data_IF_466168548847
#
_entry.id   IF_466168548847
#
_cell.length_a   1.000
_cell.length_b   1.000
_cell.length_c   1.000
_cell.angle_alpha   90.00
_cell.angle_beta   90.00
_cell.angle_gamma   90.00
#
_symmetry.space_group_name_H-M   'P 1'
#
loop_
_entity.id
_entity.type
_entity.pdbx_description
1 polymer ?
#
# COMPACT_ATOMS: atom_id res chain seq x y z
N UNK A 1 32.98 0.12 -19.37
CA UNK A 1 32.06 0.37 -18.08
C UNK A 1 30.60 0.17 -17.90
N UNK A 2 30.68 0.98 -18.45
CA UNK A 2 28.77 1.17 -18.65
C UNK A 2 28.09 0.02 -19.24
N UNK A 3 28.45 -0.80 -20.26
CA UNK A 3 27.84 -1.89 -21.02
C UNK A 3 27.81 -3.19 -19.60
N UNK A 4 28.72 -3.22 -19.03
CA UNK A 4 28.95 -4.24 -17.49
C UNK A 4 27.75 -3.90 -16.68
N UNK A 5 27.53 -3.01 -16.13
CA UNK A 5 26.84 -2.57 -15.34
C UNK A 5 25.23 -2.46 -16.08
N UNK A 6 24.94 -1.86 -17.20
CA UNK A 6 23.84 -2.21 -18.04
C UNK A 6 23.22 -3.92 -17.68
N UNK A 7 24.60 -4.95 -17.95
CA UNK A 7 23.87 -6.33 -17.92
C UNK A 7 23.48 -6.67 -16.37
N UNK A 8 24.81 -6.12 -15.39
CA UNK A 8 24.74 -6.64 -14.08
C UNK A 8 23.18 -6.18 -13.63
N UNK A 9 22.72 -4.95 -13.97
CA UNK A 9 21.21 -4.93 -13.12
C UNK A 9 19.66 -5.19 -14.13
N UNK A 10 20.55 -6.06 -15.17
CA UNK A 10 19.05 -6.74 -15.59
C UNK A 10 18.59 -5.96 -17.06
N UNK A 11 19.58 -4.84 -17.82
CA UNK A 11 18.74 -4.32 -18.45
C UNK A 11 18.63 -5.02 -20.17
N UNK A 12 19.36 -6.45 -19.81
CA UNK A 12 18.72 -7.04 -21.29
C UNK A 12 17.68 -7.97 -20.91
N UNK A 13 17.35 -8.10 -19.98
CA UNK A 13 15.78 -8.94 -19.95
C UNK A 13 14.90 -7.51 -19.56
N UNK A 14 14.98 -6.34 -19.40
CA UNK A 14 14.12 -5.80 -19.76
C UNK A 14 14.42 -4.94 -21.39
N UNK A 15 15.38 -4.97 -22.38
CA UNK A 15 15.07 -4.78 -23.21
C UNK A 15 14.51 -5.69 -24.35
N UNK A 16 14.41 -7.38 -23.89
CA UNK A 16 13.45 -8.04 -24.22
C UNK A 16 12.43 -8.04 -23.86
N UNK A 17 12.04 -7.55 -22.92
CA UNK A 17 10.30 -7.56 -22.14
C UNK A 17 9.79 -6.28 -23.23
N UNK A 18 10.50 -5.12 -23.23
CA UNK A 18 10.06 -4.26 -24.57
C UNK A 18 10.18 -4.18 -25.95
N UNK A 19 10.95 -4.87 -26.34
CA UNK A 19 10.52 -5.73 -27.50
C UNK A 19 9.73 -6.47 -27.86
N UNK A 20 9.25 -7.38 -26.75
CA UNK A 20 7.66 -8.40 -26.54
C UNK A 20 6.77 -7.39 -26.82
N UNK A 21 6.45 -6.19 -26.79
CA UNK A 21 5.36 -5.48 -25.93
C UNK A 21 5.10 -4.01 -26.90
N UNK A 22 4.69 -4.05 -28.16
CA UNK A 22 4.47 -3.01 -28.52
C UNK A 22 3.76 -1.87 -28.09
N UNK A 23 4.40 -0.88 -27.49
CA UNK A 23 3.47 0.58 -26.91
C UNK A 23 3.92 0.84 -25.10
N UNK A 24 5.07 -0.22 -24.96
CA UNK A 24 5.69 0.42 -23.46
C UNK A 24 6.17 2.06 -23.73
N UNK A 25 5.81 2.56 -23.07
CA UNK A 25 6.57 4.19 -23.08
C UNK A 25 7.54 4.23 -21.48
N UNK A 26 8.33 3.57 -21.79
CA UNK A 26 9.83 3.33 -20.94
C UNK A 26 10.85 3.93 -21.43
N UNK A 27 11.68 4.35 -20.68
CA UNK A 27 12.84 5.53 -20.83
C UNK A 27 13.94 5.04 -20.58
N UNK A 28 14.84 4.89 -21.11
CA UNK A 28 16.43 4.66 -21.06
C UNK A 28 16.98 5.97 -20.23
N UNK A 29 17.16 6.70 -18.79
CA UNK A 29 17.63 7.70 -18.69
C UNK A 29 19.28 7.70 -18.55
N UNK A 30 20.33 8.69 -18.92
CA UNK A 30 21.64 8.99 -18.51
C UNK A 30 21.84 9.47 -17.24
N UNK A 31 22.95 9.07 -17.02
CA UNK A 31 23.24 10.03 -15.33
C UNK A 31 22.96 11.15 -15.43
N UNK A 32 23.85 11.86 -16.45
CA UNK A 32 23.59 13.13 -16.08
C UNK A 32 21.91 14.16 -16.73
N UNK A 33 21.57 13.25 -17.20
CA UNK A 33 19.67 13.47 -17.56
C UNK A 33 19.32 13.83 -15.75
N UNK A 34 19.63 12.81 -14.58
CA UNK A 34 18.89 12.63 -13.58
C UNK A 34 19.76 13.37 -12.38
N UNK A 35 20.82 13.57 -12.98
CA UNK A 35 21.65 14.80 -12.35
C UNK A 35 21.48 16.26 -12.78
N UNK A 36 20.78 16.58 -13.91
CA UNK A 36 20.30 17.60 -14.18
C UNK A 36 19.10 17.86 -13.16
N UNK A 37 18.11 17.28 -13.46
CA UNK A 37 16.77 16.83 -13.26
C UNK A 37 16.89 17.08 -11.31
N UNK A 38 17.88 16.57 -10.92
CA UNK A 38 17.57 16.59 -9.64
C UNK A 38 18.52 17.51 -8.83
N UNK A 39 19.38 18.37 -9.57
CA UNK A 39 20.41 19.33 -8.84
C UNK A 39 21.72 18.84 -8.23
N UNK A 40 22.21 17.69 -8.96
CA UNK A 40 22.68 17.29 -8.50
C UNK A 40 22.73 16.17 -7.30
N UNK A 41 21.48 15.76 -7.31
CA UNK A 41 20.76 14.73 -6.21
C UNK A 41 21.41 15.71 -4.75
N UNK A 42 20.68 16.95 -4.48
CA UNK A 42 20.25 17.70 -3.85
C UNK A 42 19.44 17.24 -2.37
N UNK A 43 20.40 17.76 -1.05
CA UNK A 43 19.28 16.95 -0.20
C UNK A 43 18.24 17.92 0.03
N UNK A 44 17.83 18.81 -0.58
CA UNK A 44 16.76 20.17 -0.90
C UNK A 44 15.57 19.46 -1.29
N UNK A 45 15.83 18.25 -2.40
CA UNK A 45 14.61 17.38 -3.21
C UNK A 45 14.78 16.39 -2.71
N UNK A 46 15.48 15.57 -1.74
CA UNK A 46 15.05 14.74 -0.96
C UNK A 46 13.75 14.27 -0.48
N UNK A 47 12.41 13.67 -1.32
CA UNK A 47 11.63 13.11 -0.73
C UNK A 47 11.34 12.14 0.46
N UNK A 48 11.65 11.27 0.74
CA UNK A 48 12.39 9.82 1.47
C UNK A 48 13.80 9.47 1.44
N UNK A 49 14.28 9.04 2.37
CA UNK A 49 15.04 8.09 2.95
C UNK A 49 14.99 6.76 3.39
N UNK A 50 15.16 5.57 2.90
CA UNK A 50 14.63 4.05 3.20
C UNK A 50 16.09 3.49 3.39
N UNK A 51 16.08 1.90 3.58
CA UNK A 51 16.41 0.96 3.34
C UNK A 51 16.79 0.49 2.38
N UNK A 52 16.02 0.66 0.89
CA UNK A 52 16.39 0.43 -0.88
C UNK A 52 16.92 1.91 -1.22
N UNK A 53 17.28 2.95 -0.69
CA UNK A 53 18.17 3.79 -1.05
C UNK A 53 17.23 5.42 -0.68
N UNK A 54 17.50 6.57 -1.42
CA UNK A 54 17.10 7.70 -1.41
C UNK A 54 16.17 7.82 -2.68
N UNK A 55 14.78 8.94 -2.41
CA UNK A 55 13.90 9.59 -3.60
C UNK A 55 14.14 10.95 -3.15
N UNK A 56 14.25 11.11 -4.59
CA UNK A 56 14.73 12.48 -4.86
C UNK A 56 13.40 13.39 -5.67
N UNK A 57 13.02 13.91 -5.70
CA UNK A 57 12.16 14.86 -6.66
C UNK A 57 13.23 15.56 -7.89
N UNK A 58 12.44 15.26 -9.14
CA UNK A 58 13.26 16.14 -9.69
C UNK A 58 12.23 16.73 -11.21
N UNK A 59 13.01 17.52 -12.22
CA UNK A 59 11.84 18.17 -13.18
C UNK A 59 12.89 17.83 -14.54
N UNK A 60 12.26 16.80 -15.36
CA UNK A 60 13.11 17.01 -16.17
C UNK A 60 13.20 17.74 -17.58
N UNK A 61 13.69 17.79 -18.31
CA UNK A 61 13.89 18.80 -19.61
C UNK A 61 12.36 18.89 -20.38
N UNK A 62 11.74 18.45 -20.48
CA UNK A 62 10.39 18.65 -20.87
C UNK A 62 9.29 18.84 -19.21
N UNK A 63 10.01 19.40 -18.30
CA UNK A 63 9.28 20.11 -17.15
C UNK A 63 8.47 19.20 -16.57
N UNK A 64 8.59 17.71 -17.14
CA UNK A 64 7.59 16.48 -15.90
C UNK A 64 8.19 16.47 -15.16
N UNK A 65 7.11 16.79 -13.36
CA UNK A 65 8.17 16.03 -12.37
C UNK A 65 8.42 14.56 -12.63
N UNK A 66 8.94 14.38 -11.72
CA UNK A 66 9.48 12.89 -11.31
C UNK A 66 10.04 12.55 -9.86
N UNK A 67 9.92 11.13 -9.52
CA UNK A 67 10.50 10.71 -8.02
C UNK A 67 11.27 10.15 -8.80
N UNK A 68 12.92 10.17 -8.19
CA UNK A 68 13.89 9.39 -8.98
C UNK A 68 14.18 8.61 -7.90
N UNK A 69 14.22 7.12 -7.52
CA UNK A 69 14.94 6.45 -6.67
C UNK A 69 16.36 6.01 -6.30
N UNK A 70 17.05 6.46 -6.13
CA UNK A 70 18.61 6.29 -6.57
C UNK A 70 18.73 4.77 -4.99
N UNK A 71 19.33 3.30 -5.65
CA UNK A 71 18.95 2.42 -5.10
C UNK A 71 20.20 2.32 -4.02
N UNK A 72 20.29 1.57 -2.89
CA UNK A 72 21.46 1.06 -2.55
C UNK A 72 21.28 -0.37 -2.92
N UNK A 73 22.38 -0.36 -3.65
CA UNK A 73 22.89 -1.95 -3.72
C UNK A 73 24.12 -2.65 -2.88
N UNK A 74 23.88 -2.84 -1.43
CA UNK A 74 24.99 -3.72 -0.75
C UNK A 74 24.65 -4.55 -0.28
N UNK A 75 24.32 -5.42 -1.04
CA UNK A 75 23.86 -6.80 -0.66
C UNK A 75 22.75 -7.43 -2.00
N UNK A 76 22.85 -8.54 -2.22
CA UNK A 76 22.55 -9.31 -3.63
C UNK A 76 21.12 -9.38 -3.37
N UNK A 77 20.11 -9.34 -2.01
CA UNK A 77 19.18 -9.09 -2.12
C UNK A 77 18.62 -7.74 -2.78
N UNK A 78 19.27 -6.70 -2.18
CA UNK A 78 18.91 -5.34 -2.96
C UNK A 78 19.18 -5.23 -4.39
N UNK A 79 19.84 -5.73 -5.00
CA UNK A 79 19.85 -6.10 -6.60
C UNK A 79 18.48 -6.73 -6.97
N UNK A 80 18.09 -8.21 -6.25
CA UNK A 80 16.80 -9.01 -6.51
C UNK A 80 15.90 -8.33 -6.96
N UNK A 81 15.61 -7.33 -5.24
CA UNK A 81 14.60 -5.97 -4.93
C UNK A 81 14.45 -5.50 -6.03
N UNK A 82 15.49 -4.74 -6.57
CA UNK A 82 15.78 -3.35 -7.80
C UNK A 82 15.27 -4.63 -8.93
N UNK A 83 15.58 -5.55 -9.40
CA UNK A 83 15.31 -6.27 -10.33
C UNK A 83 13.92 -6.58 -10.47
N UNK A 84 13.22 -7.32 -9.65
CA UNK A 84 11.84 -7.03 -9.13
C UNK A 84 10.93 -5.91 -9.60
N UNK A 85 10.99 -5.22 -8.74
CA UNK A 85 10.75 -4.04 -8.66
C UNK A 85 10.53 -3.46 -10.26
N UNK A 86 11.45 -3.43 -11.26
CA UNK A 86 11.79 -2.72 -12.09
C UNK A 86 10.71 -4.05 -13.29
N UNK A 87 10.77 -4.83 -13.22
CA UNK A 87 10.09 -5.95 -13.97
C UNK A 87 8.70 -5.89 -13.48
N UNK A 88 8.44 -5.83 -12.06
CA UNK A 88 7.01 -5.67 -12.00
C UNK A 88 6.27 -4.47 -12.29
N UNK A 89 6.70 -3.54 -12.59
CA UNK A 89 5.80 -2.15 -12.80
C UNK A 89 6.14 -1.87 -14.40
N UNK A 90 7.20 -2.52 -14.90
CA UNK A 90 7.09 -2.46 -16.67
C UNK A 90 5.90 -2.76 -17.33
N UNK A 91 5.40 -3.94 -16.50
CA UNK A 91 4.50 -5.09 -16.49
C UNK A 91 3.00 -4.57 -16.80
N UNK A 92 2.63 -3.74 -14.98
CA UNK A 92 1.40 -3.49 -14.62
C UNK A 92 1.17 -2.19 -15.19
N UNK A 93 0.15 -2.04 -15.60
CA UNK A 93 -0.43 -0.23 -15.97
C UNK A 93 -2.10 0.00 -15.39
N UNK A 94 -1.81 0.01 -14.01
CA UNK A 94 -3.21 0.76 -13.30
C UNK A 94 -3.40 2.09 -12.25
N UNK A 95 -4.33 2.43 -12.52
CA UNK A 95 -4.21 3.69 -12.61
C UNK A 95 -3.84 4.05 -11.18
N UNK A 96 -4.27 3.05 -9.93
CA UNK A 96 -3.78 2.89 -8.35
C UNK A 96 -2.60 2.97 -8.16
N UNK A 97 -1.72 1.90 -9.28
CA UNK A 97 -0.50 1.73 -9.38
C UNK A 97 0.50 2.91 -9.63
N UNK A 98 2.37 3.49 -9.07
CA UNK A 98 2.36 4.17 -9.07
C UNK A 98 3.09 4.02 -10.76
N UNK A 99 3.07 4.73 -11.52
CA UNK A 99 3.93 4.76 -13.17
C UNK A 99 5.43 4.77 -12.97
N UNK A 100 5.92 3.66 -13.45
CA UNK A 100 7.27 3.57 -13.78
C UNK A 100 7.52 4.87 -14.99
N UNK A 101 8.39 5.04 -15.06
CA UNK A 101 8.44 5.84 -15.94
C UNK A 101 10.08 5.57 -17.13
N UNK A 102 10.73 4.97 -16.56
CA UNK A 102 12.20 4.53 -16.96
C UNK A 102 13.23 4.62 -15.54
N UNK A 103 14.78 4.23 -16.15
CA UNK A 103 15.42 3.85 -15.62
C UNK A 103 16.84 4.09 -16.19
N UNK A 104 17.78 4.52 -15.19
CA UNK A 104 19.37 4.24 -15.20
C UNK A 104 20.36 3.37 -15.19
N UNK A 105 20.51 2.56 -15.60
CA UNK A 105 21.14 1.45 -15.38
C UNK A 105 22.72 1.31 -15.83
N UNK A 106 23.00 2.41 -16.26
CA UNK A 106 24.37 2.42 -16.51
C UNK A 106 25.60 2.82 -16.04
N UNK A 107 25.05 2.97 -14.81
CA UNK A 107 26.48 3.52 -13.40
C UNK A 107 26.14 2.11 -12.04
N UNK A 108 26.93 2.64 -11.49
CA UNK A 108 27.34 1.76 -10.43
C UNK A 108 26.36 1.36 -9.48
N UNK A 109 25.51 2.22 -9.26
CA UNK A 109 24.16 2.41 -8.06
C UNK A 109 23.26 3.05 -9.04
N UNK A 110 22.52 1.92 -9.71
CA UNK A 110 21.40 1.86 -10.56
C UNK A 110 19.83 3.15 -9.92
N UNK A 111 18.83 3.63 -10.61
CA UNK A 111 18.25 4.28 -10.55
C UNK A 111 17.03 3.90 -11.15
N UNK A 112 15.83 4.37 -10.79
CA UNK A 112 14.69 4.17 -10.83
C UNK A 112 13.85 5.72 -11.13
N UNK A 113 12.78 5.80 -12.09
CA UNK A 113 12.22 7.12 -12.53
C UNK A 113 10.76 7.03 -12.55
N UNK A 114 9.99 7.01 -11.45
CA UNK A 114 8.50 7.31 -11.28
C UNK A 114 7.86 8.63 -11.55
N UNK A 115 6.55 8.53 -11.82
CA UNK A 115 5.85 9.58 -11.56
C UNK A 115 5.75 10.05 -10.03
N UNK A 116 5.84 11.70 -10.41
CA UNK A 116 5.76 12.25 -9.24
C UNK A 116 4.39 12.54 -8.70
N UNK A 117 4.10 12.07 -7.22
CA UNK A 117 3.02 12.06 -6.63
C UNK A 117 3.30 13.01 -5.36
N UNK A 118 2.19 14.44 -5.29
CA UNK A 118 2.39 15.49 -4.81
C UNK A 118 2.37 15.46 -2.70
N UNK A 119 1.04 14.83 -2.70
CA UNK A 119 1.13 15.37 -1.23
C UNK A 119 1.79 14.06 -0.31
N UNK A 120 2.77 13.03 -1.03
CA UNK A 120 3.66 12.04 -0.31
C UNK A 120 2.72 10.86 0.35
N UNK A 121 2.95 10.40 1.24
CA UNK A 121 2.71 9.11 1.65
C UNK A 121 0.98 9.07 2.44
N UNK A 122 0.46 7.96 2.44
CA UNK A 122 -0.61 8.44 3.75
C UNK A 122 -0.06 8.18 5.35
N UNK A 123 1.38 7.33 5.54
CA UNK A 123 1.80 7.65 6.30
C UNK A 123 1.79 8.91 7.19
N UNK A 124 2.66 10.23 6.07
CA UNK A 124 2.78 11.19 6.54
C UNK A 124 1.39 11.82 6.49
N UNK A 125 0.15 11.36 5.57
CA UNK A 125 -0.99 12.26 6.00
C UNK A 125 -1.52 12.36 7.15
N UNK A 126 -1.27 10.95 7.51
CA UNK A 126 -1.63 9.97 9.23
C UNK A 126 -1.07 10.59 10.14
N UNK A 127 0.03 10.79 10.31
CA UNK A 127 1.20 10.84 11.16
C UNK A 127 1.90 11.82 11.24
N UNK A 128 2.08 12.70 9.77
CA UNK A 128 2.98 13.74 9.65
C UNK A 128 2.82 15.02 10.73
N UNK A 129 3.59 15.62 11.19
CA UNK A 129 3.60 16.51 12.31
C UNK A 129 3.14 17.74 11.43
N UNK A 130 2.47 18.12 10.16
CA UNK A 130 2.23 19.11 9.37
C UNK A 130 0.59 19.25 9.73
N UNK A 131 -0.18 18.49 10.98
CA UNK A 131 -1.38 19.39 10.95
C UNK A 131 -1.37 20.16 11.93
N UNK A 132 -1.70 21.32 12.29
CA UNK A 132 -1.69 22.04 12.90
C UNK A 132 -2.94 21.75 14.25
N UNK A 133 -2.73 22.28 15.61
CA UNK A 133 -3.97 22.15 15.61
C UNK A 133 -5.13 22.98 15.39
N UNK A 134 -6.49 22.20 14.74
CA UNK A 134 -7.37 23.02 14.61
C UNK A 134 -7.04 22.74 12.35
N UNK A 135 -6.60 22.19 11.92
CA UNK A 135 -6.01 22.22 10.67
C UNK A 135 -7.43 21.58 10.15
N UNK A 136 -7.03 21.03 8.28
CA UNK A 136 -7.69 20.29 8.05
C UNK A 136 -7.62 19.41 7.97
N UNK A 137 -8.06 17.89 8.52
CA UNK A 137 -8.19 16.96 9.03
C UNK A 137 -8.89 15.72 8.00
N UNK A 138 -7.99 14.71 7.76
CA UNK A 138 -8.77 13.75 6.64
C UNK A 138 -10.13 13.55 7.29
N UNK A 139 -11.40 13.96 5.95
CA UNK A 139 -12.49 13.69 6.33
C UNK A 139 -12.88 11.66 6.63
N UNK A 140 -13.71 10.75 7.25
CA UNK A 140 -13.93 9.83 7.32
C UNK A 140 -14.48 9.49 6.18
N UNK A 141 -15.28 10.17 4.96
CA UNK A 141 -15.38 9.61 3.55
C UNK A 141 -13.92 9.71 2.10
N UNK A 142 -13.12 10.71 2.82
CA UNK A 142 -12.00 10.77 2.48
C UNK A 142 -11.07 9.41 2.63
N UNK A 143 -11.14 8.74 3.93
CA UNK A 143 -10.83 7.45 4.66
C UNK A 143 -11.26 6.46 3.98
N UNK A 144 -12.38 6.24 3.94
CA UNK A 144 -13.16 5.34 3.08
C UNK A 144 -12.32 5.50 1.53
N UNK A 145 -12.63 6.39 0.51
CA UNK A 145 -12.05 6.57 -0.52
C UNK A 145 -10.45 6.17 -0.68
N UNK A 146 -9.72 5.99 0.41
CA UNK A 146 -8.04 5.96 0.47
C UNK A 146 -8.41 4.55 0.62
N UNK A 147 -9.19 3.87 1.52
CA UNK A 147 -8.83 2.39 1.63
C UNK A 147 -9.64 1.69 0.49
N UNK A 148 -10.74 2.60 0.09
CA UNK A 148 -11.20 1.16 -1.14
C UNK A 148 -10.34 1.28 -2.30
N UNK A 149 -9.72 2.17 -2.72
CA UNK A 149 -8.40 2.74 -4.00
C UNK A 149 -7.47 1.73 -3.54
N UNK A 150 -6.84 2.00 -2.45
CA UNK A 150 -5.75 0.65 -2.36
C UNK A 150 -6.09 -0.77 -2.13
N UNK A 151 -7.56 -0.99 -1.53
CA UNK A 151 -8.13 -2.05 -1.94
C UNK A 151 -8.36 -2.89 -3.00
N UNK A 152 -8.82 -2.14 -4.51
CA UNK A 152 -9.31 -2.32 -5.37
C UNK A 152 -7.81 -2.39 -6.58
N UNK A 153 -6.60 -1.95 -5.70
CA UNK A 153 -5.43 -1.85 -6.51
C UNK A 153 -4.67 -3.22 -6.04
N UNK A 154 -4.75 -3.83 -4.60
CA UNK A 154 -4.50 -5.41 -4.30
C UNK A 154 -4.83 -6.11 -5.19
N UNK A 155 -6.32 -5.68 -5.28
CA UNK A 155 -7.53 -7.09 -5.62
C UNK A 155 -6.87 -7.07 -7.21
N UNK A 156 -6.56 -5.70 -8.17
CA UNK A 156 -5.71 -6.40 -9.05
C UNK A 156 -4.39 -6.37 -9.43
N UNK A 157 -3.56 -6.94 -8.49
CA UNK A 157 -2.24 -7.44 -8.60
C UNK A 157 -2.98 -8.93 -8.47
N UNK A 158 -3.74 -9.31 -7.03
CA UNK A 158 -3.85 -10.32 -6.75
C UNK A 158 -4.73 -11.93 -8.07
N UNK A 159 -5.83 -10.70 -8.43
CA UNK A 159 -6.58 -11.47 -9.47
C UNK A 159 -6.28 -11.12 -11.32
N UNK A 160 -6.05 -10.13 -11.44
CA UNK A 160 -6.40 -9.39 -12.74
C UNK A 160 -4.85 -9.46 -13.30
N UNK A 161 -3.71 -9.43 -12.65
CA UNK A 161 -2.44 -9.37 -13.31
C UNK A 161 -1.70 -10.61 -13.51
N UNK A 162 -0.92 -10.74 -15.04
CA UNK A 162 -0.73 -12.15 -15.28
C UNK A 162 0.63 -11.94 -15.71
N UNK A 163 1.75 -13.06 -14.62
CA UNK A 163 0.85 -14.12 -13.56
C UNK A 163 0.43 -12.88 -12.43
N UNK A 164 -0.43 -13.62 -10.96
CA UNK A 164 -0.97 -12.63 -9.96
C UNK A 164 0.88 -12.50 -9.24
N UNK A 165 0.34 -10.97 -8.84
CA UNK A 165 1.82 -10.51 -7.73
C UNK A 165 0.66 -10.03 -6.60
N UNK A 166 1.83 -10.79 -5.02
CA UNK A 166 1.77 -10.51 -3.76
C UNK A 166 2.58 -9.43 -3.73
N UNK A 167 2.12 -8.42 -3.58
CA UNK A 167 3.05 -6.92 -3.04
C UNK A 167 4.27 -7.34 -1.67
N UNK A 168 3.65 -7.73 -0.70
CA UNK A 168 4.39 -8.22 0.28
C UNK A 168 5.03 -6.85 1.35
N UNK A 169 4.87 -6.23 0.98
CA UNK A 169 4.97 -4.55 1.84
C UNK A 169 3.93 -3.67 2.09
N UNK A 170 2.82 -4.26 2.34
CA UNK A 170 1.60 -3.48 2.22
C UNK A 170 1.59 -2.72 3.30
N UNK A 171 1.52 -1.47 3.62
CA UNK A 171 1.96 -0.38 4.58
C UNK A 171 1.44 1.06 4.32
N UNK A 172 1.01 1.91 5.27
CA UNK A 172 0.73 3.40 5.09
C UNK A 172 1.73 3.94 4.40
N UNK A 173 3.33 3.82 4.60
CA UNK A 173 4.16 4.52 3.82
C UNK A 173 4.29 4.10 2.64
N UNK A 174 3.76 2.67 1.75
CA UNK A 174 3.80 2.74 0.42
C UNK A 174 2.73 3.19 -0.20
N UNK A 175 1.53 3.58 0.50
CA UNK A 175 0.85 4.06 -0.13
C UNK A 175 0.73 5.98 -0.42
N UNK A 176 1.02 6.37 -1.77
CA UNK A 176 1.09 7.86 -2.03
C UNK A 176 -0.21 8.31 -2.52
N UNK A 177 -0.08 9.70 -1.92
CA UNK A 177 -1.62 10.02 -2.10
C UNK A 177 -0.87 11.53 -3.31
N UNK A 178 -2.61 11.73 -3.95
CA UNK A 178 -2.03 12.97 -5.05
C UNK A 178 -2.77 13.95 -4.54
N UNK A 179 -2.93 14.81 -5.18
CA UNK A 179 -3.75 16.18 -4.86
C UNK A 179 -5.24 16.19 -4.64
N UNK A 180 -5.98 14.61 -5.67
CA UNK A 180 -7.38 14.80 -5.49
C UNK A 180 -7.95 13.68 -4.63
N UNK A 181 -6.90 12.96 -3.23
CA UNK A 181 -6.71 12.34 -2.50
C UNK A 181 -6.80 10.66 -2.93
N UNK A 182 -6.52 10.56 -4.33
CA UNK A 182 -6.29 9.29 -5.40
C UNK A 182 -4.91 8.39 -4.44
N UNK A 183 -5.23 7.40 -4.30
CA UNK A 183 -4.28 6.05 -3.98
C UNK A 183 -3.23 5.96 -5.10
N UNK A 184 -1.65 5.85 -5.22
CA UNK A 184 -0.80 5.23 -5.87
C UNK A 184 -0.22 4.09 -4.80
N UNK A 185 -0.18 3.06 -4.99
CA UNK A 185 0.56 1.94 -4.42
C UNK A 185 2.05 2.09 -5.21
N UNK A 186 3.26 2.05 -3.99
CA UNK A 186 4.41 2.28 -4.87
C UNK A 186 5.34 1.02 -3.90
N UNK A 187 6.70 0.84 -4.14
CA UNK A 187 7.74 0.22 -3.50
C UNK A 187 7.66 -1.22 -3.43
N UNK A 188 7.65 -1.62 -5.00
CA UNK A 188 7.35 -3.50 -5.27
C UNK A 188 9.00 -4.19 -5.35
N UNK A 189 9.64 -3.88 -4.32
CA UNK A 189 10.73 -4.55 -4.36
C UNK A 189 10.77 -5.78 -3.31
N UNK A 190 9.53 -5.76 -2.20
CA UNK A 190 9.52 -7.13 -1.74
C UNK A 190 8.70 -8.10 -2.72
N UNK A 191 7.80 -7.76 -3.39
CA UNK A 191 6.69 -8.22 -4.34
C UNK A 191 7.01 -9.35 -5.19
N UNK A 192 6.25 -10.46 -5.19
CA UNK A 192 6.28 -11.75 -5.81
C UNK A 192 5.09 -12.14 -6.84
N UNK A 193 5.61 -12.47 -7.95
CA UNK A 193 5.16 -13.07 -9.21
C UNK A 193 4.40 -14.52 -8.50
N UNK A 194 3.24 -14.76 -8.34
CA UNK A 194 2.85 -15.88 -7.73
C UNK A 194 2.48 -16.70 -9.10
N UNK A 195 3.38 -18.44 -8.46
CA UNK A 195 3.20 -19.41 -9.44
C UNK A 195 2.10 -19.63 -10.33
N UNK A 196 1.93 -20.21 -11.03
CA UNK A 196 0.50 -20.84 -11.54
C UNK A 196 0.67 -21.71 -11.14
N UNK A 197 1.07 -22.58 -10.70
CA UNK A 197 0.93 -24.13 -10.10
C UNK A 197 1.11 -23.61 -8.46
N UNK A 198 0.49 -24.65 -7.42
CA UNK A 198 0.19 -24.49 -6.03
C UNK A 198 1.73 -24.46 -5.48
N UNK A 199 2.96 -24.46 -5.80
CA UNK A 199 4.38 -24.56 -5.12
C UNK A 199 3.74 -23.14 -4.61
N UNK A 200 3.91 -23.59 -3.39
CA UNK A 200 3.92 -22.51 -2.22
C UNK A 200 5.46 -21.99 -1.94
N UNK A 201 5.78 -20.91 -2.41
CA UNK A 201 7.04 -20.30 -2.26
C UNK A 201 7.85 -20.01 -0.89
N UNK A 202 8.03 -20.90 -0.17
CA UNK A 202 9.10 -20.73 0.84
C UNK A 202 9.83 -19.62 0.90
N UNK A 203 9.55 -18.56 1.40
CA UNK A 203 10.51 -17.07 1.16
C UNK A 203 11.40 -16.88 2.58
N UNK A 204 12.25 -16.17 2.88
CA UNK A 204 12.70 -15.56 3.79
C UNK A 204 11.61 -14.45 4.25
N UNK A 205 11.15 -14.31 5.32
CA UNK A 205 10.07 -13.43 6.10
C UNK A 205 11.10 -12.06 5.94
N UNK A 206 10.07 -11.38 4.77
CA UNK A 206 10.14 -9.97 4.56
C UNK A 206 9.12 -8.74 4.89
N UNK A 207 9.38 -7.87 5.01
CA UNK A 207 8.23 -6.83 5.54
C UNK A 207 8.38 -5.87 6.23
N UNK A 208 7.05 -4.83 6.79
CA UNK A 208 7.50 -3.95 7.88
C UNK A 208 7.17 -4.38 9.28
N UNK A 209 7.99 -4.46 10.17
CA UNK A 209 7.03 -4.60 11.48
C UNK A 209 6.00 -4.02 12.06
N UNK A 210 4.66 -4.68 12.39
CA UNK A 210 3.28 -4.23 12.60
C UNK A 210 2.69 -4.49 11.60
N UNK A 211 2.53 -4.65 10.86
CA UNK A 211 2.01 -5.01 9.31
C UNK A 211 2.61 -6.58 8.88
N UNK A 212 3.49 -7.36 9.38
CA UNK A 212 3.73 -8.68 9.06
C UNK A 212 2.37 -9.57 9.49
N UNK A 213 2.20 -10.58 8.48
CA UNK A 213 0.93 -11.52 8.54
C UNK A 213 1.52 -12.14 9.98
N UNK A 214 1.48 -12.67 10.56
CA UNK A 214 1.65 -13.95 12.16
C UNK A 214 1.91 -15.10 10.96
N UNK A 215 1.05 -15.02 10.38
CA UNK A 215 1.11 -16.97 9.51
C UNK A 215 2.08 -17.17 8.86
N UNK A 216 2.65 -15.86 8.07
CA UNK A 216 3.71 -15.77 6.97
C UNK A 216 5.11 -15.74 7.66
N UNK A 217 5.01 -15.16 9.24
CA UNK A 217 6.28 -15.06 10.00
C UNK A 217 6.65 -16.47 10.68
N UNK A 218 5.68 -17.46 10.62
CA UNK A 218 5.67 -18.87 11.32
C UNK A 218 5.82 -19.98 9.84
N UNK A 219 5.16 -19.57 9.04
CA UNK A 219 5.30 -20.92 8.20
C UNK A 219 6.11 -20.06 6.62
N UNK A 220 6.73 -19.35 6.43
CA UNK A 220 7.39 -18.51 5.75
C UNK A 220 6.64 -18.52 4.31
N UNK A 221 5.38 -18.60 4.26
CA UNK A 221 4.85 -18.72 2.80
C UNK A 221 3.99 -17.77 2.74
N UNK A 222 4.44 -16.49 1.81
CA UNK A 222 3.81 -15.47 1.78
C UNK A 222 2.88 -15.57 0.07
N UNK A 223 1.44 -15.12 0.53
CA UNK A 223 0.61 -15.19 0.03
C UNK A 223 -0.40 -13.94 -0.44
N UNK A 224 -1.21 -13.87 -1.01
CA UNK A 224 -2.44 -13.01 -1.32
C UNK A 224 -2.99 -12.58 0.11
N UNK A 225 -3.53 -13.78 0.85
CA UNK A 225 -3.51 -13.33 2.28
C UNK A 225 -2.95 -13.01 3.04
N UNK A 226 -1.73 -12.62 3.10
CA UNK A 226 -0.44 -11.65 3.52
C UNK A 226 -1.02 -10.39 3.55
N UNK A 227 -0.95 -10.27 2.37
CA UNK A 227 -1.09 -8.52 2.02
C UNK A 227 -2.30 -8.15 2.66
N UNK A 228 -3.80 -8.77 2.66
CA UNK A 228 -4.65 -8.70 3.15
C UNK A 228 -5.03 -8.28 4.72
N UNK A 229 -4.16 -9.06 5.44
CA UNK A 229 -3.62 -9.20 6.74
C UNK A 229 -2.96 -7.72 7.13
N UNK A 230 -1.79 -7.16 6.08
CA UNK A 230 -0.61 -5.93 5.96
C UNK A 230 -2.00 -5.27 6.03
N UNK A 231 -2.94 -4.78 4.83
CA UNK A 231 -3.94 -3.93 4.74
C UNK A 231 -4.95 -3.67 5.99
N UNK A 232 -5.34 -4.81 6.51
CA UNK A 232 -5.65 -5.12 8.09
C UNK A 232 -5.39 -3.58 8.89
N UNK A 233 -4.66 -3.91 8.94
CA UNK A 233 -3.53 -2.85 9.88
C UNK A 233 -3.32 -1.89 9.16
N UNK A 234 -3.38 -1.46 7.64
CA UNK A 234 -3.80 0.10 6.95
C UNK A 234 -5.12 0.24 7.74
N UNK A 235 -6.55 -0.07 7.74
CA UNK A 235 -7.81 -0.25 8.10
C UNK A 235 -7.46 0.60 9.22
N UNK A 236 -7.07 -0.14 10.39
CA UNK A 236 -6.83 0.31 11.65
C UNK A 236 -6.13 1.69 11.71
N UNK A 237 -5.01 1.98 11.13
CA UNK A 237 -4.23 3.38 10.54
C UNK A 237 -5.40 4.56 10.42
N UNK A 238 -6.10 4.11 9.11
CA UNK A 238 -6.90 4.73 8.97
C UNK A 238 -8.60 5.24 9.73
N UNK A 239 -8.76 4.56 10.33
CA UNK A 239 -10.13 4.36 11.75
C UNK A 239 -8.98 5.05 13.23
N UNK A 240 -7.96 4.77 13.59
CA UNK A 240 -7.58 5.29 14.69
C UNK A 240 -6.40 6.31 15.01
N UNK A 241 -6.09 6.81 13.84
CA UNK A 241 -4.92 7.51 13.31
C UNK A 241 -3.63 7.16 14.17
N UNK A 242 -3.38 6.28 14.39
CA UNK A 242 -1.95 5.51 15.62
C UNK A 242 -1.49 4.79 14.62
N UNK A 243 -0.11 4.42 15.12
CA UNK A 243 0.96 3.82 14.36
C UNK A 243 0.54 2.81 14.62
N UNK A 244 0.92 1.31 13.26
CA UNK A 244 0.93 -0.07 13.68
C UNK A 244 2.03 -0.33 14.72
N UNK A 245 2.84 0.26 14.45
CA UNK A 245 3.90 -0.16 15.84
C UNK A 245 4.29 1.32 17.28
N UNK A 246 3.88 1.32 18.81
CA UNK A 246 4.36 2.56 18.99
C UNK A 246 5.60 2.19 20.90
N UNK A 247 6.70 1.69 20.23
CA UNK A 247 7.76 1.34 20.93
C UNK A 247 7.66 2.08 22.60
N UNK A 248 7.13 3.14 22.15
CA UNK A 248 6.94 3.98 23.70
C UNK A 248 5.87 3.68 24.50
N UNK A 249 5.10 2.93 23.69
CA UNK A 249 3.68 2.75 24.84
C UNK A 249 4.04 1.66 25.48
N UNK A 250 2.57 0.99 26.73
CA UNK A 250 2.63 0.35 27.11
C UNK A 250 2.79 -1.17 26.27
N UNK A 251 3.02 -2.36 27.19
CA UNK A 251 3.19 -3.15 26.12
C UNK A 251 2.22 -3.67 25.29
N UNK A 252 0.89 -3.41 26.26
CA UNK A 252 -0.85 -3.80 25.31
C UNK A 252 -1.19 -2.55 24.32
N UNK A 253 -0.50 -1.85 24.41
CA UNK A 253 -0.63 -1.02 23.17
C UNK A 253 0.64 -0.54 21.91
N UNK A 254 2.05 -1.82 22.28
CA UNK A 254 3.15 -1.65 21.40
C UNK A 254 2.65 -1.84 20.26
N UNK A 255 1.59 -2.52 19.72
CA UNK A 255 0.92 -3.34 18.54
C UNK A 255 -0.41 -2.60 18.03
N UNK A 256 -0.42 -2.14 17.03
CA UNK A 256 -2.02 -1.82 16.97
C UNK A 256 -2.85 -2.81 16.59
N UNK A 257 -2.98 -4.01 15.96
CA UNK A 257 -3.46 -4.74 15.80
C UNK A 257 -3.90 -6.04 16.68
N UNK A 258 -2.82 -6.02 17.82
CA UNK A 258 -3.76 -6.43 19.08
C UNK A 258 -4.40 -6.06 19.88
N UNK A 259 -3.70 -4.16 20.17
CA UNK A 259 -4.83 -3.39 20.84
C UNK A 259 -6.23 -3.42 20.33
N UNK A 260 -5.64 -3.20 18.91
CA UNK A 260 -7.34 -3.00 18.33
C UNK A 260 -8.13 -4.56 18.76
N UNK A 261 -8.21 -5.82 18.61
CA UNK A 261 -8.54 -6.88 18.48
C UNK A 261 -9.09 -7.27 20.33
N UNK A 262 -7.96 -6.69 21.30
CA UNK A 262 -8.82 -6.48 22.67
C UNK A 262 -9.64 -5.52 22.55
N UNK A 263 -9.49 -4.09 22.44
CA UNK A 263 -10.48 -3.01 22.54
C UNK A 263 -12.02 -3.99 21.63
N UNK A 264 -12.19 -4.47 20.92
CA UNK A 264 -13.67 -4.88 20.35
C UNK A 264 -13.82 -5.96 20.84
N UNK A 265 -12.71 -6.90 22.00
CA UNK A 265 -13.11 -8.15 22.46
C UNK A 265 -13.54 -7.58 24.12
N UNK A 266 -13.59 -6.66 24.49
CA UNK A 266 -14.01 -5.86 25.30
C UNK A 266 -14.98 -4.55 25.24
N UNK A 267 -15.60 -4.77 23.88
CA UNK A 267 -16.47 -3.87 23.65
C UNK A 267 -15.98 -2.13 23.96
N UNK A 268 -14.32 -1.71 23.63
CA UNK A 268 -14.24 -0.49 24.03
C UNK A 268 -13.29 -0.14 23.03
N UNK A 269 -13.82 -0.37 21.26
CA UNK A 269 -13.75 0.22 20.56
C UNK A 269 -14.02 1.69 19.87
N UNK A 270 -14.82 2.51 20.72
CA UNK A 270 -14.72 3.93 20.77
C UNK A 270 -13.61 4.67 21.63
N UNK A 271 -12.74 3.79 22.17
CA UNK A 271 -11.94 4.49 22.98
C UNK A 271 -10.47 4.42 22.06
N UNK A 272 -10.22 4.12 21.03
CA UNK A 272 -9.48 3.45 20.23
C UNK A 272 -9.64 4.50 18.54
N UNK A 273 -10.78 4.86 18.40
CA UNK A 273 -11.24 5.88 17.49
C UNK A 273 -10.69 6.56 17.35
N UNK A 274 -10.36 7.40 16.34
CA UNK A 274 -10.14 8.82 15.85
C UNK A 274 -11.12 9.74 16.33
N UNK A 275 -11.16 10.63 17.68
CA UNK A 275 -11.56 11.55 17.69
C UNK A 275 -12.84 12.28 16.60
N UNK A 276 -12.00 12.82 15.99
CA UNK A 276 -12.54 13.31 14.65
C UNK A 276 -13.36 12.55 13.81
N UNK A 277 -13.53 10.96 13.21
CA UNK A 277 -14.13 10.32 12.73
C UNK A 277 -15.68 10.13 13.27
N UNK A 278 -15.44 9.82 14.95
CA UNK A 278 -16.71 9.92 15.75
C UNK A 278 -17.63 10.52 15.78
N UNK A 279 -17.44 11.94 15.31
CA UNK A 279 -18.64 13.33 15.09
C UNK A 279 -19.10 13.53 13.66
N UNK A 280 -18.65 12.86 12.48
CA UNK A 280 -18.44 12.84 11.36
C UNK A 280 -20.02 12.24 10.58
N UNK A 281 -19.45 10.94 11.34
CA UNK A 281 -20.31 9.98 10.97
C UNK A 281 -20.92 8.72 11.55
N UNK A 282 -22.23 8.34 11.28
CA UNK A 282 -22.81 7.23 12.01
C UNK A 282 -21.83 6.25 12.71
N UNK A 283 -21.83 6.10 13.62
CA UNK A 283 -21.28 4.88 14.90
C UNK A 283 -21.07 3.55 14.35
N UNK A 284 -22.73 2.93 13.56
CA UNK A 284 -23.08 1.92 12.72
C UNK A 284 -21.72 1.10 11.82
N UNK A 285 -21.53 3.02 10.55
CA UNK A 285 -20.84 2.31 9.54
C UNK A 285 -19.01 2.29 10.10
N UNK A 286 -19.12 3.25 10.96
CA UNK A 286 -17.75 2.64 11.62
C UNK A 286 -17.11 1.34 12.17
N UNK A 287 -18.31 1.02 12.63
CA UNK A 287 -18.50 -0.56 13.37
C UNK A 287 -18.18 -1.56 12.54
N UNK A 288 -19.04 -1.27 11.20
CA UNK A 288 -18.69 -2.02 10.04
C UNK A 288 -17.67 -2.31 9.42
N UNK A 289 -16.41 -0.85 9.17
CA UNK A 289 -15.31 -1.01 9.11
C UNK A 289 -14.70 -1.63 10.02
N UNK A 290 -14.48 -1.07 10.60
CA UNK A 290 -13.49 -1.96 12.19
C UNK A 290 -14.04 -3.79 11.90
N UNK A 291 -15.04 -4.21 11.80
CA UNK A 291 -15.66 -5.30 11.74
C UNK A 291 -14.74 -5.83 10.30
N UNK A 292 -14.79 -5.06 9.25
CA UNK A 292 -14.25 -5.71 8.25
C UNK A 292 -12.66 -5.58 8.37
N UNK A 293 -11.87 -4.56 8.96
CA UNK A 293 -10.54 -5.01 9.11
C UNK A 293 -9.75 -6.20 10.23
N UNK A 294 -11.34 -6.39 11.24
CA UNK A 294 -11.08 -7.39 12.47
C UNK A 294 -11.13 -8.85 11.63
N UNK A 295 -11.64 -8.86 10.30
CA UNK A 295 -11.87 -10.10 9.22
C UNK A 295 -10.17 -9.94 8.78
N UNK A 296 -9.75 -9.04 8.31
CA UNK A 296 -8.68 -9.05 7.76
C UNK A 296 -7.58 -9.26 8.35
N UNK A 297 -7.89 -9.33 9.68
CA UNK A 297 -6.75 -9.27 10.96
C UNK A 297 -6.58 -11.22 11.60
N UNK A 298 -7.79 -11.88 11.13
CA UNK A 298 -8.01 -13.11 11.13
C UNK A 298 -6.63 -13.90 11.51
N UNK A 299 -6.00 -14.71 12.46
CA UNK A 299 -4.80 -15.90 12.40
C UNK A 299 -4.49 -16.29 11.07
N UNK A 300 -6.01 -17.34 11.16
CA UNK A 300 -5.66 -18.40 9.51
C UNK A 300 -6.15 -17.07 8.99
N UNK A 301 -5.42 -17.52 7.96
CA UNK A 301 -4.82 -17.10 6.29
C UNK A 301 -6.70 -17.36 5.59
N UNK A 302 -6.60 -18.64 5.33
CA UNK A 302 -8.20 -18.95 5.11
C UNK A 302 -9.41 -18.17 5.66
N UNK A 303 -9.27 -17.74 6.68
CA UNK A 303 -10.78 -17.07 6.85
C UNK A 303 -10.68 -15.88 6.70
N UNK A 304 -9.52 -14.80 6.15
CA UNK A 304 -9.32 -14.03 5.71
C UNK A 304 -10.26 -13.93 4.56
N UNK A 305 -11.15 -12.50 4.11
CA UNK A 305 -11.40 -12.21 2.94
C UNK A 305 -10.28 -11.68 1.84
N UNK A 306 -10.73 -11.91 0.48
CA UNK A 306 -9.61 -11.35 -0.65
C UNK A 306 -10.32 -10.26 -0.45
N UNK A 307 -9.43 -9.88 -1.33
CA UNK A 307 -9.00 -8.09 -1.97
C UNK A 307 -9.96 -7.77 -2.31
N UNK A 308 -10.75 -8.64 -3.02
CA UNK A 308 -12.01 -8.32 -3.94
C UNK A 308 -13.01 -8.19 -2.97
N UNK A 309 -13.37 -8.82 -2.20
CA UNK A 309 -14.28 -8.41 -0.65
C UNK A 309 -14.01 -7.78 -0.15
N UNK A 310 -12.53 -7.79 0.39
CA UNK A 310 -12.47 -5.81 0.84
C UNK A 310 -13.21 -4.86 -0.20
N UNK A 311 -12.65 -4.49 -1.29
CA UNK A 311 -12.99 -3.26 -2.24
C UNK A 311 -14.48 -3.51 -2.19
N UNK A 312 -14.66 -4.34 -2.40
CA UNK A 312 -16.61 -4.13 -2.75
C UNK A 312 -17.39 -3.60 -1.22
N UNK A 313 -16.59 -3.98 -0.16
CA UNK A 313 -17.50 -3.87 1.02
C UNK A 313 -17.24 -2.32 0.76
N UNK A 314 -15.75 -1.86 1.29
CA UNK A 314 -15.16 -0.59 1.65
C UNK A 314 -15.92 -0.03 -0.15
N UNK A 315 -16.04 -0.30 -0.90
CA UNK A 315 -17.41 0.76 -2.22
C UNK A 315 -18.72 0.83 -1.77
N UNK A 316 -19.26 -0.08 -0.90
CA UNK A 316 -20.79 -0.12 -0.54
C UNK A 316 -21.10 0.96 0.87
N UNK A 317 -19.76 0.72 1.80
CA UNK A 317 -19.58 1.76 2.64
C UNK A 317 -19.53 2.77 2.43
N UNK A 318 -18.90 3.37 1.62
CA UNK A 318 -18.30 4.98 0.85
C UNK A 318 -19.48 5.42 0.07
N UNK A 319 -20.65 4.29 -0.59
CA UNK A 319 -22.01 4.93 -1.20
C UNK A 319 -22.73 4.86 -0.31
N UNK A 320 -22.83 4.71 1.06
CA UNK A 320 -23.70 4.72 2.22
C UNK A 320 -23.55 6.28 2.64
N UNK A 321 -21.87 6.18 2.85
CA UNK A 321 -21.03 7.47 3.28
C UNK A 321 -21.59 8.86 2.51
N UNK A 322 -21.73 8.62 1.33
CA UNK A 322 -21.64 9.93 0.33
C UNK A 322 -23.57 9.69 0.12
N UNK A 323 -24.66 8.98 0.43
CA UNK A 323 -25.91 9.12 0.14
C UNK A 323 -26.67 10.37 0.86
N UNK A 324 -26.90 11.53 0.18
CA UNK A 324 -28.00 12.45 0.92
C UNK A 324 -29.25 11.68 2.04
N UNK A 325 -29.41 10.88 1.67
CA UNK A 325 -30.97 9.75 2.00
C UNK A 325 -30.26 8.41 2.61
N UNK A 326 -29.29 8.55 3.16
CA UNK A 326 -28.89 7.44 3.87
C UNK A 326 -29.73 6.82 4.73
N UNK A 327 -29.88 5.88 5.12
CA UNK A 327 -31.04 4.88 6.19
C UNK A 327 -30.63 5.75 7.25
N UNK A 328 -32.04 6.56 7.69
CA UNK A 328 -32.11 7.62 8.93
C UNK A 328 -32.40 6.54 9.86
N UNK A 329 -32.63 4.96 10.09
CA UNK A 329 -32.70 4.22 10.96
C UNK A 329 -31.80 3.02 10.92
N UNK A 330 -30.72 2.71 12.22
CA UNK A 330 -30.02 1.42 12.36
C UNK A 330 -30.87 0.13 11.82
N UNK A 331 -31.86 -0.04 11.41
CA UNK A 331 -32.81 -1.33 11.08
C UNK A 331 -32.75 -0.97 9.73
N UNK A 332 -32.72 0.16 9.18
CA UNK A 332 -32.37 -0.06 7.36
C UNK A 332 -30.90 -0.40 6.98
N UNK A 333 -29.88 0.23 7.89
CA UNK A 333 -28.39 -0.43 7.89
C UNK A 333 -28.76 -1.53 7.56
N UNK A 334 -28.59 -2.38 8.93
CA UNK A 334 -28.92 -4.15 9.48
C UNK A 334 -29.77 -4.81 7.83
N UNK A 335 -30.62 -4.20 7.64
CA UNK A 335 -31.54 -4.61 6.13
C UNK A 335 -30.78 -5.03 5.63
N UNK A 336 -30.10 -3.68 4.89
CA UNK A 336 -29.19 -3.68 3.61
C UNK A 336 -27.79 -4.95 3.94
N UNK A 337 -27.56 -5.04 5.18
CA UNK A 337 -26.40 -5.86 4.99
C UNK A 337 -26.60 -7.33 5.77
N UNK A 338 -28.28 -7.85 5.76
CA UNK A 338 -28.56 -8.89 6.24
C UNK A 338 -29.00 -9.59 5.12
N UNK A 339 -29.35 -8.67 4.16
CA UNK A 339 -29.68 -9.30 2.44
C UNK A 339 -28.72 -10.08 1.82
N UNK A 340 -27.55 -10.46 2.11
CA UNK A 340 -26.63 -11.20 1.86
C UNK A 340 -26.13 -11.98 2.26
N UNK A 341 -26.53 -12.45 3.30
CA UNK A 341 -25.92 -14.12 4.45
C UNK A 341 -26.56 -15.23 4.55
N UNK A 342 -26.35 -16.22 4.24
CA UNK A 342 -27.40 -17.55 4.48
C UNK A 342 -26.89 -17.45 5.99
N UNK A 343 -27.77 -17.60 6.65
CA UNK A 343 -27.60 -18.28 8.22
C UNK A 343 -27.23 -16.73 9.29
N UNK A 344 -28.69 -16.11 9.53
CA UNK A 344 -28.29 -15.03 10.99
C UNK A 344 -29.28 -15.84 11.46
N UNK A 345 -28.07 -16.95 12.27
CA UNK A 345 -28.29 -17.45 13.99
C UNK A 345 -28.79 -16.68 14.91
N UNK A 346 -29.45 -16.31 15.45
CA UNK A 346 -30.44 -15.65 16.52
C UNK A 346 -29.40 -15.91 18.18
N UNK A 347 -28.43 -15.55 18.33
CA UNK A 347 -28.26 -14.92 19.77
C UNK A 347 -29.33 -13.80 20.71
N UNK A 348 -30.11 -14.99 21.44
CA UNK A 348 -30.94 -13.95 22.41
C UNK A 348 -30.19 -13.46 23.79
#
# INVERSE_FOLDING_TARGET
MKQRYFKQHGGLLLFEEMKSKQGLSFTLFTKEELEEATGNFDERNVLGKGGNGTVYKGALKDKRLVAIKKCKLVSERQEKEFGKEMLILSRVNHRNVVKLYGCCLEVEVPMLVYEFVPNGTLYQLIHGRQHPPGGPRVSFATRLKIGQEAAEELSYLHSSASPPIIHGDVKSANILIDDSYTVKVSDFGASTLAPTDEAQFVTFVQGTYGYLDPEYMQTSKLTSKSDVYSFGVVLLELLTCRKATNLQAIDEEKNLSAHFLLAVSENRLGEILDEQIKGEESIELIEHVAELAKRCLEIASEKRPSMREVADELGRFRNLSQHPWGPETSDELRALFCENRPICTRFR
#
